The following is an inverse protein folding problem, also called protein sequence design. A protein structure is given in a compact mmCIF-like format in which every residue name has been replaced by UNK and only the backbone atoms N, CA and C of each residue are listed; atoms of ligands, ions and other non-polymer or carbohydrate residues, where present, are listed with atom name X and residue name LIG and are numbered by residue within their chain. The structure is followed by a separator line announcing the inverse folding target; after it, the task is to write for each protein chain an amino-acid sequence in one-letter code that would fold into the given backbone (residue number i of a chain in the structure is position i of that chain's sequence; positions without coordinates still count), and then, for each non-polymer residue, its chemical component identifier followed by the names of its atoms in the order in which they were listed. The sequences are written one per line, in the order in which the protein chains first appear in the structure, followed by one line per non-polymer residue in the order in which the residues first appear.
data_IF_890223011069
#
_entry.id   IF_890223011069
#
_cell.length_a   1.000
_cell.length_b   1.000
_cell.length_c   1.000
_cell.angle_alpha   90.00
_cell.angle_beta   90.00
_cell.angle_gamma   90.00
#
_symmetry.space_group_name_H-M   'P 1'
#
loop_
_entity.id
_entity.type
_entity.pdbx_description
1 polymer ?
#
# COMPACT_ATOMS: atom_id res chain seq x y z
N UNK A 1 -7.52 3.61 -22.69
CA UNK A 1 -7.76 1.91 -22.86
C UNK A 1 -7.25 0.97 -21.77
N UNK A 2 -5.68 0.99 -21.07
CA UNK A 2 -6.10 0.13 -20.14
C UNK A 2 -6.93 0.18 -18.92
N UNK A 3 -6.37 2.05 -18.09
CA UNK A 3 -6.97 2.61 -17.39
C UNK A 3 -8.85 1.98 -17.75
N UNK A 4 -9.34 2.04 -18.56
CA UNK A 4 -10.67 1.83 -18.81
C UNK A 4 -10.93 0.65 -18.95
N UNK A 5 -10.28 -0.97 -18.90
CA UNK A 5 -10.45 -2.18 -18.87
C UNK A 5 -10.08 -2.41 -17.41
N UNK A 6 -8.91 -1.50 -17.06
CA UNK A 6 -9.12 -1.84 -15.33
C UNK A 6 -10.31 -1.80 -14.28
N UNK A 7 -11.08 -0.18 -15.28
CA UNK A 7 -12.49 0.35 -14.03
C UNK A 7 -13.32 -0.50 -14.70
N UNK A 8 -13.55 -1.41 -15.73
CA UNK A 8 -14.98 -1.63 -15.74
C UNK A 8 -15.24 -3.34 -15.92
N UNK A 9 -13.95 -4.03 -15.88
CA UNK A 9 -13.45 -5.59 -16.10
C UNK A 9 -13.86 -5.89 -14.61
N UNK A 10 -15.06 -6.31 -14.07
CA UNK A 10 -15.30 -7.06 -12.90
C UNK A 10 -14.37 -8.35 -12.38
N UNK A 11 -13.65 -8.74 -13.37
CA UNK A 11 -12.34 -9.80 -13.05
C UNK A 11 -11.33 -9.22 -12.43
N UNK A 12 -10.36 -7.72 -12.80
CA UNK A 12 -9.77 -7.28 -12.08
C UNK A 12 -10.19 -6.71 -11.17
N UNK A 13 -8.93 -6.81 -10.13
CA UNK A 13 -9.27 -6.61 -9.06
C UNK A 13 -8.88 -4.30 -8.75
N UNK A 14 -9.41 -4.00 -8.23
CA UNK A 14 -8.73 -2.80 -8.20
C UNK A 14 -7.75 -2.28 -7.25
N UNK A 15 -6.71 -2.65 -7.76
CA UNK A 15 -4.76 -2.94 -6.72
C UNK A 15 -4.02 -2.49 -7.93
N UNK A 16 -3.57 -1.37 -7.89
CA UNK A 16 -2.03 -0.97 -8.77
C UNK A 16 -0.85 -1.07 -8.25
N UNK A 17 0.16 -1.93 -7.82
CA UNK A 17 1.32 -1.55 -7.99
C UNK A 17 2.36 -0.97 -9.05
N UNK A 18 2.35 0.51 -8.67
CA UNK A 18 3.11 1.60 -9.66
C UNK A 18 4.75 1.52 -9.12
N UNK A 19 5.59 1.07 -8.79
CA UNK A 19 6.93 1.32 -8.03
C UNK A 19 7.89 2.72 -8.53
N UNK A 20 7.29 3.93 -8.20
CA UNK A 20 7.85 5.35 -8.86
C UNK A 20 8.97 5.30 -8.54
N UNK A 21 9.68 4.78 -7.19
CA UNK A 21 10.81 5.31 -6.60
C UNK A 21 11.27 6.48 -5.74
N UNK A 22 10.91 7.63 -6.79
CA UNK A 22 11.32 8.84 -6.20
C UNK A 22 10.30 10.11 -7.07
N UNK A 23 9.98 11.24 -6.84
CA UNK A 23 8.93 12.04 -7.19
C UNK A 23 9.91 13.57 -7.52
N UNK A 24 10.91 13.75 -7.05
CA UNK A 24 11.89 14.88 -7.85
C UNK A 24 12.04 14.23 -8.89
N UNK A 25 12.38 15.09 -10.14
CA UNK A 25 13.19 15.22 -11.51
C UNK A 25 14.39 14.85 -11.49
N UNK A 26 15.08 15.52 -10.77
CA UNK A 26 16.68 15.55 -10.28
C UNK A 26 16.83 14.03 -10.08
N UNK A 27 16.12 13.86 -9.19
CA UNK A 27 16.15 12.20 -8.41
C UNK A 27 16.16 11.29 -9.98
N UNK A 28 14.71 11.23 -10.04
CA UNK A 28 14.07 10.64 -11.40
C UNK A 28 15.24 10.24 -12.43
N UNK A 29 15.89 11.34 -13.18
CA UNK A 29 16.73 11.68 -13.90
C UNK A 29 18.22 11.05 -13.66
N UNK A 30 18.39 11.32 -12.61
CA UNK A 30 19.57 10.13 -12.03
C UNK A 30 19.24 8.63 -12.04
N UNK A 31 18.63 8.07 -11.46
CA UNK A 31 17.75 6.95 -11.58
C UNK A 31 17.53 6.51 -12.76
N UNK A 32 18.19 7.02 -14.02
CA UNK A 32 17.49 7.03 -15.61
C UNK A 32 15.75 6.71 -15.81
N UNK A 33 15.06 7.03 -14.78
CA UNK A 33 13.84 6.90 -14.89
C UNK A 33 13.20 7.54 -16.18
N UNK A 34 11.96 7.43 -16.91
CA UNK A 34 11.62 8.31 -17.85
C UNK A 34 10.48 8.82 -16.46
N UNK A 35 9.91 9.72 -17.60
CA UNK A 35 8.68 11.02 -16.96
C UNK A 35 9.43 12.03 -15.73
N UNK A 36 8.90 13.24 -16.00
CA UNK A 36 8.42 13.86 -14.65
C UNK A 36 7.66 13.51 -13.39
N UNK A 37 8.05 14.02 -11.87
CA UNK A 37 7.00 14.21 -10.70
C UNK A 37 5.68 14.82 -11.05
N UNK A 38 5.37 15.47 -12.03
CA UNK A 38 4.14 16.04 -12.46
C UNK A 38 3.28 14.92 -13.70
N UNK A 39 4.08 14.31 -14.12
CA UNK A 39 3.50 13.55 -15.03
C UNK A 39 3.11 12.01 -13.89
N UNK A 40 4.11 11.82 -13.02
CA UNK A 40 3.39 10.49 -11.67
C UNK A 40 2.52 11.38 -11.67
N UNK A 41 2.21 12.65 -10.68
CA UNK A 41 1.27 12.94 -10.26
C UNK A 41 -0.15 13.28 -10.69
N UNK A 42 0.02 13.39 -12.27
CA UNK A 42 -1.04 13.13 -12.98
C UNK A 42 -1.57 12.19 -13.21
N UNK A 43 -0.78 11.15 -13.66
CA UNK A 43 -1.18 9.64 -13.54
C UNK A 43 -2.06 8.90 -12.51
N UNK A 44 -1.52 9.78 -11.10
CA UNK A 44 -1.94 9.06 -10.28
C UNK A 44 -3.82 9.49 -9.80
N UNK A 45 -3.40 10.94 -9.83
CA UNK A 45 -4.97 11.67 -10.20
C UNK A 45 -5.68 11.16 -10.92
N UNK A 46 -5.26 10.95 -12.24
CA UNK A 46 -6.26 9.97 -13.09
C UNK A 46 -7.05 8.83 -13.09
N UNK A 47 -5.92 7.85 -12.66
CA UNK A 47 -6.08 6.79 -11.93
C UNK A 47 -7.10 6.62 -10.92
N UNK A 48 -7.18 7.78 -9.69
CA UNK A 48 -7.81 8.33 -8.48
C UNK A 48 -9.80 8.61 -8.87
N UNK A 49 -9.68 9.36 -10.16
CA UNK A 49 -10.64 9.78 -10.89
C UNK A 49 -11.11 8.47 -11.66
N UNK A 50 -10.51 8.18 -12.83
CA UNK A 50 -11.20 6.79 -13.52
C UNK A 50 -11.17 5.41 -12.94
N UNK A 51 -11.22 4.95 -11.64
CA UNK A 51 -11.15 3.72 -10.63
C UNK A 51 -11.57 3.95 -9.58
N UNK A 52 -12.84 4.15 -9.45
CA UNK A 52 -13.71 4.00 -8.27
C UNK A 52 -13.07 3.02 -7.15
N UNK A 53 -12.64 2.80 -6.03
CA UNK A 53 -12.27 2.44 -5.08
C UNK A 53 -10.79 1.73 -5.44
N UNK A 54 -9.92 2.15 -5.80
CA UNK A 54 -8.71 1.83 -6.27
C UNK A 54 -7.75 2.11 -5.27
N UNK A 55 -6.85 0.58 -4.97
CA UNK A 55 -5.77 0.44 -4.47
C UNK A 55 -4.50 0.63 -4.80
N UNK A 56 -3.70 1.82 -4.47
CA UNK A 56 -2.59 2.20 -5.12
C UNK A 56 -1.45 1.79 -3.86
N UNK A 57 -0.59 1.03 -4.41
CA UNK A 57 0.84 0.51 -3.79
C UNK A 57 1.35 0.81 -4.65
N UNK A 58 3.10 1.73 -4.19
CA UNK A 58 4.27 2.57 -4.84
C UNK A 58 5.41 1.42 -3.49
N UNK A 59 6.72 1.88 -4.27
CA UNK A 59 7.89 1.65 -3.47
C UNK A 59 8.38 2.91 -3.77
N UNK A 60 9.21 3.23 -2.83
CA UNK A 60 9.94 4.54 -2.87
C UNK A 60 11.71 4.38 -2.43
N UNK A 61 12.17 5.41 -2.68
CA UNK A 61 13.90 4.94 -2.46
C UNK A 61 14.20 6.51 -1.73
N UNK A 62 14.81 6.48 -0.48
CA UNK A 62 15.24 7.85 0.37
C UNK A 62 17.09 7.31 0.46
N UNK A 63 17.72 8.43 -0.39
CA UNK A 63 18.87 8.77 0.36
C UNK A 63 19.57 8.10 -1.18
N UNK A 64 18.97 8.54 -2.27
CA UNK A 64 19.85 7.99 -3.77
C UNK A 64 20.79 9.35 -3.49
N UNK A 65 21.85 8.73 -4.40
CA UNK A 65 22.94 10.15 -4.54
C UNK A 65 22.30 11.17 -5.40
N UNK A 66 23.09 12.30 -4.25
CA UNK A 66 22.17 13.61 -4.68
C UNK A 66 21.25 14.10 -4.58
N UNK A 67 20.38 12.99 -3.68
CA UNK A 67 19.02 13.65 -3.21
C UNK A 67 19.25 14.46 -2.23
N UNK A 68 18.87 15.93 -2.06
CA UNK A 68 18.41 16.88 -1.43
C UNK A 68 17.49 17.08 -0.69
N UNK A 69 17.68 17.67 0.63
CA UNK A 69 16.52 17.73 1.40
C UNK A 69 15.33 18.19 0.55
N UNK A 70 15.18 19.48 -0.10
CA UNK A 70 14.04 19.83 -0.90
C UNK A 70 13.54 18.18 -1.85
N UNK A 71 14.67 17.46 -2.73
CA UNK A 71 13.74 16.49 -2.90
C UNK A 71 13.08 15.07 -2.08
N UNK A 72 13.55 15.05 -0.49
CA UNK A 72 13.08 14.20 0.12
C UNK A 72 11.73 15.03 0.72
N UNK A 73 11.82 16.38 0.76
CA UNK A 73 10.42 16.86 1.20
C UNK A 73 9.38 16.95 -0.29
N UNK A 74 9.94 16.98 -1.15
CA UNK A 74 8.90 16.14 -2.04
C UNK A 74 8.40 14.84 -2.05
N UNK A 75 9.02 14.24 -1.41
CA UNK A 75 8.44 12.75 -1.21
C UNK A 75 7.40 12.72 -0.30
N UNK A 76 7.94 13.43 1.12
CA UNK A 76 6.89 13.58 2.11
C UNK A 76 5.63 14.72 1.38
N UNK A 77 5.37 14.90 0.71
CA UNK A 77 4.33 15.98 0.20
C UNK A 77 3.52 14.98 -0.65
N UNK A 78 4.32 14.32 -1.61
CA UNK A 78 3.64 13.37 -2.49
C UNK A 78 3.02 12.68 -1.65
N UNK A 79 3.17 11.97 -0.75
CA UNK A 79 2.70 10.69 0.66
C UNK A 79 1.60 11.49 0.96
N UNK A 80 1.76 13.07 1.37
CA UNK A 80 0.56 13.36 1.64
C UNK A 80 -0.90 14.04 1.27
N UNK A 81 -0.13 14.47 0.00
CA UNK A 81 -1.44 14.68 -1.33
C UNK A 81 -1.98 13.47 -1.64
N UNK A 82 -1.26 12.19 -1.97
CA UNK A 82 -2.10 10.97 -2.54
C UNK A 82 -2.69 10.13 -1.15
N UNK A 83 -1.87 10.05 -0.91
CA UNK A 83 -1.99 9.36 0.90
C UNK A 83 -2.43 7.56 0.29
N UNK A 84 -1.25 6.80 -0.73
CA UNK A 84 -1.32 5.91 -0.70
C UNK A 84 -2.00 5.11 0.31
N UNK A 85 -2.22 4.22 -0.21
CA UNK A 85 -2.86 3.10 0.84
C UNK A 85 -1.93 1.67 1.40
N UNK A 86 -0.78 1.81 0.52
CA UNK A 86 0.10 0.89 0.45
C UNK A 86 1.42 1.73 0.11
N UNK A 87 2.48 1.83 0.82
CA UNK A 87 3.73 1.94 -0.02
C UNK A 87 5.05 1.73 0.84
N UNK A 88 6.30 0.81 0.03
CA UNK A 88 6.83 0.61 0.29
C UNK A 88 8.29 1.53 0.80
N UNK A 89 8.94 1.84 2.09
CA UNK A 89 9.92 3.05 1.96
C UNK A 89 11.16 2.19 2.41
N UNK A 90 12.28 2.51 1.42
CA UNK A 90 13.67 1.26 1.18
C UNK A 90 14.77 3.12 1.42
N UNK A 91 15.82 2.24 2.21
CA UNK A 91 17.17 3.04 1.81
C UNK A 91 17.82 2.46 0.68
N UNK A 92 18.09 3.68 -0.15
CA UNK A 92 19.18 3.49 -0.68
C UNK A 92 19.97 2.47 -0.57
N UNK A 93 20.48 1.29 -1.40
CA UNK A 93 21.15 0.76 -1.41
C UNK A 93 22.77 0.51 -2.23
N UNK A 94 24.23 0.65 -2.53
CA UNK A 94 24.58 0.75 -3.62
C UNK A 94 24.99 -0.87 -3.86
N UNK A 95 24.58 -1.22 -4.97
CA UNK A 95 24.73 -2.54 -5.44
C UNK A 95 25.66 -2.56 -6.15
N UNK A 96 26.84 -3.39 -6.23
CA UNK A 96 27.80 -3.82 -6.76
C UNK A 96 27.68 -3.94 -8.36
N UNK A 97 28.39 -2.87 -9.71
CA UNK A 97 28.27 -2.77 -10.75
C UNK A 97 27.01 -1.93 -11.14
N UNK A 98 26.37 -0.97 -10.44
CA UNK A 98 25.65 -0.26 -10.48
C UNK A 98 25.80 0.75 -11.01
N UNK A 99 25.60 1.73 -11.94
CA UNK A 99 26.05 3.17 -12.00
C UNK A 99 26.34 4.15 -10.89
N UNK A 100 24.66 4.00 -10.23
CA UNK A 100 24.50 4.68 -8.72
C UNK A 100 25.48 4.72 -7.64
N UNK A 101 25.97 3.36 -7.98
CA UNK A 101 27.10 2.95 -6.65
C UNK A 101 28.55 3.92 -7.31
N UNK A 102 28.67 4.61 -8.00
CA UNK A 102 30.17 5.18 -8.64
C UNK A 102 29.71 6.73 -8.60
N UNK A 103 28.19 6.83 -8.28
CA UNK A 103 28.29 8.37 -7.96
C UNK A 103 29.15 9.33 -7.14
N UNK A 104 29.36 10.24 -7.23
CA UNK A 104 30.15 11.02 -5.92
C UNK A 104 29.27 11.37 -4.91
N UNK A 105 28.14 12.19 -4.85
CA UNK A 105 27.18 12.67 -4.30
C UNK A 105 26.46 11.99 -3.34
N UNK A 106 27.11 10.25 -2.72
CA UNK A 106 26.54 9.25 -1.56
C UNK A 106 25.60 9.89 -0.59
N UNK A 107 24.80 9.70 -0.30
CA UNK A 107 24.15 10.46 0.75
C UNK A 107 24.32 9.61 2.31
N UNK A 108 24.54 10.36 3.12
CA UNK A 108 25.25 9.60 4.45
C UNK A 108 24.16 8.44 5.16
N UNK A 109 24.57 7.17 5.85
CA UNK A 109 23.61 6.60 5.83
C UNK A 109 22.72 6.91 7.23
N UNK A 110 23.02 7.58 8.02
CA UNK A 110 22.21 8.23 9.15
C UNK A 110 21.03 8.96 8.66
N UNK A 111 21.56 9.98 7.50
CA UNK A 111 20.78 10.59 6.77
C UNK A 111 19.45 9.73 5.80
N UNK A 112 20.33 8.67 5.70
CA UNK A 112 19.65 7.72 4.63
C UNK A 112 18.44 7.26 5.66
N UNK A 113 18.55 6.61 7.19
CA UNK A 113 17.63 5.92 8.13
C UNK A 113 16.40 6.89 8.59
N UNK A 114 17.18 8.63 8.78
CA UNK A 114 16.29 9.43 9.15
C UNK A 114 15.26 9.62 8.06
N UNK A 115 15.66 9.48 6.96
CA UNK A 115 14.58 9.82 5.72
C UNK A 115 13.52 8.76 5.63
N UNK A 116 13.86 7.59 5.52
CA UNK A 116 13.43 5.90 5.49
C UNK A 116 12.17 5.94 7.22
N UNK A 117 12.48 6.61 8.32
CA UNK A 117 11.88 6.67 9.68
C UNK A 117 10.81 7.28 9.46
N UNK A 118 11.29 8.35 8.72
CA UNK A 118 10.30 9.82 8.86
C UNK A 118 8.78 9.38 7.80
N UNK A 119 9.42 9.44 6.30
CA UNK A 119 8.28 8.01 5.54
C UNK A 119 7.58 7.45 5.89
N UNK A 120 8.14 6.62 6.89
CA UNK A 120 7.96 5.10 7.35
C UNK A 120 6.73 5.47 8.01
N UNK A 121 6.61 6.50 9.00
CA UNK A 121 6.10 7.32 10.46
C UNK A 121 4.99 7.75 9.16
N UNK A 122 5.27 8.23 8.51
CA UNK A 122 4.24 9.03 7.55
C UNK A 122 2.99 7.77 6.66
N UNK A 123 3.44 7.00 6.37
CA UNK A 123 2.49 6.27 5.41
C UNK A 123 1.94 5.46 7.05
N UNK A 124 2.88 5.12 7.74
CA UNK A 124 1.91 4.21 9.18
C UNK A 124 0.62 5.13 8.91
N UNK A 125 0.39 6.49 9.61
CA UNK A 125 -0.73 7.30 9.48
C UNK A 125 -1.43 7.42 8.27
N UNK A 126 -1.21 7.37 7.59
CA UNK A 126 -1.75 7.05 6.14
C UNK A 126 -2.77 5.89 6.15
N UNK A 127 -2.18 4.59 6.42
CA UNK A 127 -2.66 3.11 6.77
C UNK A 127 -3.73 3.25 7.78
N UNK A 128 -3.18 3.83 9.35
CA UNK A 128 -4.31 4.06 10.14
C UNK A 128 -5.61 4.61 9.69
N UNK A 129 -5.38 5.71 9.06
CA UNK A 129 -6.76 6.36 8.43
C UNK A 129 -7.39 5.94 7.63
N UNK A 130 -6.41 5.10 6.98
CA UNK A 130 -7.20 4.03 5.48
C UNK A 130 -8.08 3.16 6.63
N UNK A 131 -7.62 2.44 7.48
CA UNK A 131 -8.18 1.32 8.13
C UNK A 131 -8.93 1.92 9.57
N UNK A 132 -8.96 3.26 9.82
CA UNK A 132 -9.93 3.07 10.16
C UNK A 132 -11.63 4.09 9.64
N UNK A 133 -11.19 4.17 8.58
CA UNK A 133 -12.34 4.37 7.21
C UNK A 133 -12.73 2.60 6.89
N UNK A 134 -12.65 1.34 7.11
CA UNK A 134 -12.54 0.69 6.56
C UNK A 134 -13.54 0.01 7.81
N UNK A 135 -13.87 0.83 9.15
CA UNK A 135 -14.73 0.24 10.41
C UNK A 135 -16.09 0.35 10.07
N UNK A 136 -16.64 -0.50 10.05
CA UNK A 136 -17.67 -1.00 9.85
C UNK A 136 -18.48 -1.34 8.37
N UNK A 137 -17.63 -1.36 7.58
CA UNK A 137 -17.50 -1.80 6.38
C UNK A 137 -17.39 -3.17 5.82
N UNK A 138 -18.30 -3.96 5.11
CA UNK A 138 -17.93 -5.26 4.91
C UNK A 138 -17.31 -5.67 4.05
N UNK A 139 -16.11 -6.37 4.11
CA UNK A 139 -15.27 -6.50 2.66
C UNK A 139 -15.35 -8.42 2.73
N UNK A 140 -14.92 -8.65 1.29
CA UNK A 140 -14.77 -10.18 1.10
C UNK A 140 -13.24 -10.46 1.32
N UNK A 141 -13.37 -11.73 1.97
CA UNK A 141 -11.61 -12.05 2.25
C UNK A 141 -11.75 -13.33 1.39
N UNK A 142 -10.41 -13.79 1.21
CA UNK A 142 -10.09 -15.12 1.02
C UNK A 142 -9.22 -15.31 2.01
N UNK A 143 -10.30 -17.02 3.01
CA UNK A 143 -9.38 -17.30 3.57
C UNK A 143 -7.83 -18.06 3.16
N UNK A 144 -7.01 -17.58 3.93
CA UNK A 144 -5.50 -18.24 4.03
C UNK A 144 -5.15 -19.23 5.12
N UNK A 145 -5.57 -19.25 6.09
CA UNK A 145 -5.60 -19.59 7.31
C UNK A 145 -6.05 -19.60 8.27
N UNK A 146 -5.53 -20.31 9.92
CA UNK A 146 -6.13 -19.85 10.81
C UNK A 146 -5.28 -19.99 11.85
N UNK A 147 -4.81 -18.81 12.75
CA UNK A 147 -3.93 -18.70 14.06
C UNK A 147 -4.82 -19.22 15.29
N UNK A 148 -3.85 -20.44 15.68
CA UNK A 148 -3.67 -21.03 17.08
C UNK A 148 -3.74 -20.20 18.36
N UNK A 149 -3.28 -18.95 17.91
CA UNK A 149 -2.25 -18.27 19.35
C UNK A 149 -3.70 -17.28 19.27
N UNK A 150 -3.90 -16.59 18.32
CA UNK A 150 -4.77 -15.65 18.31
C UNK A 150 -6.34 -16.00 18.27
N UNK A 151 -6.87 -17.49 17.91
CA UNK A 151 -7.90 -18.05 18.00
C UNK A 151 -9.07 -16.88 16.62
N UNK A 152 -8.34 -16.40 15.52
CA UNK A 152 -8.56 -15.97 14.24
C UNK A 152 -8.47 -16.79 12.76
N UNK A 153 -9.44 -16.58 12.39
CA UNK A 153 -9.16 -16.83 10.80
C UNK A 153 -8.28 -15.43 10.42
N UNK A 154 -7.39 -16.05 9.13
CA UNK A 154 -6.79 -14.54 8.92
C UNK A 154 -6.96 -14.89 6.91
N UNK A 155 -6.52 -13.72 5.89
CA UNK A 155 -6.74 -13.79 5.07
C UNK A 155 -6.76 -12.49 4.44
N UNK A 156 -6.78 -12.18 3.06
CA UNK A 156 -6.50 -10.73 2.35
C UNK A 156 -7.74 -10.24 1.55
N UNK A 157 -8.13 -9.29 1.19
CA UNK A 157 -9.14 -9.01 0.85
C UNK A 157 -8.86 -8.36 -0.60
N UNK A 158 -9.23 -7.78 -1.77
CA UNK A 158 -9.03 -7.14 -3.18
C UNK A 158 -8.10 -6.02 -2.74
N UNK A 159 -7.79 -5.25 -1.58
CA UNK A 159 -6.89 -4.53 -1.09
C UNK A 159 -5.96 -5.17 -0.77
N UNK A 160 -5.50 -5.70 -0.41
CA UNK A 160 -3.83 -6.81 -0.44
C UNK A 160 -3.70 -7.35 -0.94
N UNK A 161 -2.41 -7.16 -1.46
CA UNK A 161 -0.89 -8.09 -2.05
C UNK A 161 -0.85 -9.18 -1.34
N UNK A 162 -0.50 -10.75 -1.79
CA UNK A 162 0.25 -11.62 -0.96
C UNK A 162 1.46 -11.43 -0.52
N UNK A 163 1.55 -11.88 0.45
CA UNK A 163 2.57 -11.85 1.48
C UNK A 163 3.53 -9.94 1.30
N UNK A 164 3.14 -8.84 0.70
CA UNK A 164 3.42 -8.09 1.39
C UNK A 164 2.43 -6.82 1.93
N UNK A 165 1.53 -7.50 1.58
CA UNK A 165 0.09 -6.29 2.32
C UNK A 165 -0.17 -6.91 3.82
N UNK A 166 -0.55 -5.89 4.72
CA UNK A 166 -1.39 -6.82 5.47
C UNK A 166 -2.77 -7.16 5.54
N UNK A 167 -3.39 -8.42 6.45
CA UNK A 167 -3.69 -9.16 6.68
C UNK A 167 -5.57 -9.03 7.15
N UNK A 168 -6.31 -9.58 6.89
CA UNK A 168 -7.66 -9.21 7.59
C UNK A 168 -7.82 -10.74 8.61
N UNK A 169 -7.97 -10.51 9.66
CA UNK A 169 -8.05 -11.28 10.79
C UNK A 169 -10.01 -11.10 11.04
N UNK A 170 -10.46 -12.52 11.40
CA UNK A 170 -12.07 -12.34 11.37
C UNK A 170 -12.11 -13.38 12.49
N UNK A 171 -12.98 -13.47 13.37
CA UNK A 171 -13.91 -14.22 14.03
C UNK A 171 -15.37 -14.87 13.29
N UNK A 172 -14.85 -16.45 13.43
CA UNK A 172 -15.84 -17.71 12.27
C UNK A 172 -16.42 -18.60 13.33
N UNK A 173 -17.49 -19.25 13.07
CA UNK A 173 -17.39 -20.65 14.00
C UNK A 173 -17.28 -21.96 13.58
N UNK A 174 -16.52 -22.17 14.66
CA UNK A 174 -15.67 -23.57 14.31
C UNK A 174 -16.06 -24.51 13.50
N UNK A 175 -15.44 -25.32 12.20
CA UNK A 175 -15.98 -25.68 10.76
C UNK A 175 -16.72 -24.62 10.04
N UNK A 176 -17.14 -23.61 10.04
CA UNK A 176 -17.77 -22.81 9.10
C UNK A 176 -16.68 -22.51 8.44
N UNK A 177 -15.69 -21.71 8.36
CA UNK A 177 -14.71 -21.39 7.46
C UNK A 177 -13.35 -22.51 7.15
N UNK A 178 -13.06 -22.41 6.03
CA UNK A 178 -12.05 -23.12 5.49
C UNK A 178 -11.17 -22.47 4.87
N UNK A 179 -10.34 -22.45 4.89
CA UNK A 179 -8.74 -21.95 3.78
C UNK A 179 -9.32 -22.55 2.16
N UNK A 180 -8.82 -21.06 1.73
CA UNK A 180 -9.66 -21.30 0.32
C UNK A 180 -10.52 -20.62 0.36
N UNK A 181 -11.82 -20.49 0.90
CA UNK A 181 -13.23 -20.45 0.71
C UNK A 181 -13.04 -18.71 1.00
N UNK A 182 -14.42 -17.92 0.33
CA UNK A 182 -14.43 -16.78 0.34
C UNK A 182 -15.32 -16.35 1.52
N UNK A 183 -15.60 -15.15 2.27
CA UNK A 183 -16.33 -14.82 3.31
C UNK A 183 -16.52 -13.59 3.44
N UNK A 184 -17.27 -13.03 3.43
CA UNK A 184 -18.21 -11.73 3.45
C UNK A 184 -17.62 -11.17 5.54
N UNK A 185 -16.73 -10.17 5.59
CA UNK A 185 -16.20 -9.95 6.91
C UNK A 185 -16.81 -8.45 6.94
N UNK A 186 -17.34 -8.30 8.25
CA UNK A 186 -17.66 -6.97 9.08
C UNK A 186 -16.26 -6.35 9.86
N UNK A 187 -15.66 -5.39 9.30
CA UNK A 187 -14.55 -4.99 9.94
C UNK A 187 -15.06 -4.19 11.23
N UNK A 188 -14.66 -4.43 12.17
CA UNK A 188 -15.10 -3.90 13.78
C UNK A 188 -13.87 -3.01 14.12
N UNK A 189 -12.47 -3.25 13.93
CA UNK A 189 -11.71 -3.00 14.41
C UNK A 189 -10.01 -2.87 13.73
N UNK A 190 -9.61 -2.59 13.91
CA UNK A 190 -7.96 -2.74 12.91
C UNK A 190 -6.74 -2.54 14.16
N UNK A 191 -5.58 -2.61 13.96
CA UNK A 191 -4.12 -3.14 14.56
C UNK A 191 -2.90 -3.13 13.59
N UNK A 192 -1.83 -2.24 14.07
CA UNK A 192 -0.96 -2.47 13.13
C UNK A 192 -0.90 -2.50 11.65
N UNK A 193 -1.81 -1.42 10.99
CA UNK A 193 -2.38 -1.79 9.50
C UNK A 193 -2.97 -2.63 9.21
N UNK A 194 -3.43 -3.90 9.71
CA UNK A 194 -4.14 -4.65 9.71
C UNK A 194 -5.46 -4.80 9.85
N UNK A 195 -6.63 -5.06 9.22
CA UNK A 195 -8.07 -5.46 9.80
C UNK A 195 -8.38 -6.82 10.74
N UNK A 196 -9.54 -6.03 11.61
CA UNK A 196 -10.02 -7.18 12.18
C UNK A 196 -11.39 -6.89 12.51
N UNK A 197 -12.47 -8.25 12.29
CA UNK A 197 -13.73 -8.21 12.15
C UNK A 197 -14.17 -9.19 12.65
N UNK A 198 -15.52 -9.37 11.98
CA UNK A 198 -16.66 -10.57 11.92
C UNK A 198 -17.20 -11.37 10.76
N UNK A 199 -16.75 -12.63 10.91
CA UNK A 199 -17.70 -13.02 9.54
C UNK A 199 -19.10 -12.39 9.66
N UNK A 200 -19.76 -11.87 8.59
CA UNK A 200 -20.98 -11.46 7.76
C UNK A 200 -21.51 -12.23 7.29
N UNK A 201 -22.55 -13.04 7.45
CA UNK A 201 -23.77 -13.74 6.73
C UNK A 201 -24.99 -12.28 6.66
N UNK A 202 -26.23 -12.62 5.14
CA UNK A 202 -27.09 -11.16 5.37
C UNK A 202 -28.22 -12.12 5.78
N UNK A 203 -28.08 -12.85 6.62
CA UNK A 203 -29.51 -13.15 7.50
C UNK A 203 -29.74 -12.75 8.65
N UNK A 204 -29.10 -12.02 9.15
CA UNK A 204 -28.94 -11.01 10.86
C UNK A 204 -29.63 -9.39 10.33
N UNK A 205 -29.81 -9.38 8.68
CA UNK A 205 -30.18 -7.59 8.63
C UNK A 205 -31.60 -8.04 8.66
N UNK A 206 -32.30 -8.98 8.24
CA UNK A 206 -33.92 -9.18 8.95
C UNK A 206 -35.01 -9.34 9.94
N UNK A 207 -34.27 -9.48 10.96
CA UNK A 207 -33.74 -9.55 12.22
C UNK A 207 -34.03 -8.38 13.07
N UNK A 208 -33.41 -7.28 12.78
CA UNK A 208 -33.70 -5.66 13.11
C UNK A 208 -34.66 -4.89 12.72
#
# INVERSE_FOLDING_TARGET
ELIDVIANEPKIVKYLDIPIQHISDHVLKAMHRRGSGQEIRDLFRKLRQRIPGLVLRTSLIAGFPGETEEDFEALCEFLHEFRLERAGVFPYSPEPGSLAATYPDQVDEDVKRRRVELLTDLQMRIVDDYCANMVGKVVEVLCEGYDDETELYYGRSAADSPDIDGLVHFEGEEGGVRPGGFYRVKVTNFYDGELVGVRYDDEEEEAQ
#
